data_IF_412516693228
#
_entry.id   IF_412516693228
#
_cell.length_a   1.000
_cell.length_b   1.000
_cell.length_c   1.000
_cell.angle_alpha   90.00
_cell.angle_beta   90.00
_cell.angle_gamma   90.00
#
_symmetry.space_group_name_H-M   'P 1'
#
loop_
_entity.id
_entity.type
_entity.pdbx_description
1 polymer ?
#
# COMPACT_ATOMS: atom_id res chain seq x y z
N UNK A 1 5.77 0.80 19.41
CA UNK A 1 6.13 0.93 17.67
C UNK A 1 6.64 -0.66 16.90
N UNK A 2 5.25 -0.90 15.86
CA UNK A 2 5.12 -1.70 15.32
C UNK A 2 6.36 -1.87 14.48
N UNK A 3 6.64 -3.42 14.17
CA UNK A 3 8.05 -3.49 13.39
C UNK A 3 7.30 -3.61 12.03
N UNK A 4 6.33 -3.55 11.59
CA UNK A 4 5.44 -3.81 10.25
C UNK A 4 5.87 -2.24 9.38
N UNK A 5 5.73 -1.16 10.22
CA UNK A 5 5.69 0.61 10.46
C UNK A 5 7.19 0.25 10.35
N UNK A 6 8.51 0.14 10.42
CA UNK A 6 9.74 0.92 10.51
C UNK A 6 10.12 0.62 9.20
N UNK A 7 11.66 1.60 9.10
CA UNK A 7 12.68 1.67 7.50
C UNK A 7 12.73 -0.09 7.38
N UNK A 8 12.37 -0.44 6.22
CA UNK A 8 12.39 -1.60 5.76
C UNK A 8 14.12 -2.23 5.41
N UNK A 9 14.70 -3.61 6.01
CA UNK A 9 15.70 -3.70 6.43
C UNK A 9 15.64 -5.40 5.38
N UNK A 10 14.86 -5.47 4.53
CA UNK A 10 14.13 -6.09 3.12
C UNK A 10 13.74 -6.01 2.11
N UNK A 11 13.35 -6.84 0.98
CA UNK A 11 12.41 -6.16 0.28
C UNK A 11 10.83 -5.83 0.79
N UNK A 12 10.51 -6.53 1.76
CA UNK A 12 8.91 -6.08 2.42
C UNK A 12 9.22 -6.05 3.90
N UNK A 13 8.67 -5.41 4.70
CA UNK A 13 8.50 -5.44 6.08
C UNK A 13 7.24 -6.63 6.17
N UNK A 14 7.21 -6.97 7.45
CA UNK A 14 6.38 -7.88 7.92
C UNK A 14 4.65 -6.85 7.91
N UNK A 15 4.06 -7.90 7.03
CA UNK A 15 2.55 -7.60 6.74
C UNK A 15 1.70 -7.22 7.98
N UNK A 16 1.30 -6.25 8.19
CA UNK A 16 0.22 -5.65 9.26
C UNK A 16 -0.84 -5.78 8.40
N UNK A 17 -2.48 -6.26 9.43
CA UNK A 17 -3.64 -6.71 8.36
C UNK A 17 -4.77 -7.06 9.30
N UNK A 18 -5.70 -7.49 9.29
CA UNK A 18 -6.99 -8.09 9.88
C UNK A 18 -6.86 -9.55 9.43
N UNK A 19 -6.52 -10.51 10.10
CA UNK A 19 -6.45 -12.16 10.01
C UNK A 19 -7.84 -12.54 9.72
N UNK A 20 -9.13 -11.94 10.72
CA UNK A 20 -10.33 -12.32 10.17
C UNK A 20 -11.06 -11.11 9.44
N UNK A 21 -10.37 -10.99 8.37
CA UNK A 21 -11.19 -9.75 7.46
C UNK A 21 -12.61 -10.05 7.42
N UNK A 22 -13.24 -10.75 6.48
CA UNK A 22 -14.51 -11.46 5.90
C UNK A 22 -14.82 -12.90 6.45
N UNK A 23 -15.80 -13.54 6.91
CA UNK A 23 -16.08 -14.15 6.88
C UNK A 23 -16.19 -15.66 5.90
N UNK A 24 -15.73 -16.77 5.82
CA UNK A 24 -15.55 -17.24 4.89
C UNK A 24 -16.94 -18.18 3.96
N UNK A 25 -18.33 -18.05 5.17
CA UNK A 25 -19.47 -18.27 4.82
C UNK A 25 -20.02 -16.91 4.08
N UNK A 26 -19.81 -15.67 3.91
CA UNK A 26 -20.29 -14.69 3.24
C UNK A 26 -19.38 -15.02 1.40
N UNK A 27 -18.26 -15.32 1.50
CA UNK A 27 -17.36 -15.38 0.13
C UNK A 27 -17.92 -16.61 -0.42
N UNK A 28 -18.32 -17.66 -0.20
CA UNK A 28 -19.17 -18.99 -0.18
C UNK A 28 -19.78 -19.25 -0.50
N UNK A 29 -20.99 -18.43 -0.31
CA UNK A 29 -22.10 -18.21 -0.35
C UNK A 29 -22.66 -17.78 -2.01
N UNK A 30 -23.74 -18.59 -2.56
CA UNK A 30 -24.03 -18.63 -4.18
C UNK A 30 -24.88 -17.39 -4.09
N UNK A 31 -24.47 -16.78 -5.13
CA UNK A 31 -25.13 -15.34 -5.51
C UNK A 31 -24.58 -13.95 -4.33
N UNK A 32 -23.63 -14.41 -4.39
CA UNK A 32 -23.17 -13.09 -2.99
C UNK A 32 -22.54 -12.16 -4.07
N UNK A 33 -22.34 -10.69 -3.61
CA UNK A 33 -21.91 -9.46 -4.34
C UNK A 33 -20.35 -9.52 -4.36
N UNK A 34 -19.20 -10.66 -3.62
CA UNK A 34 -18.02 -9.91 -3.70
C UNK A 34 -17.14 -10.99 -4.74
N UNK A 35 -17.74 -12.09 -5.11
CA UNK A 35 -16.78 -12.77 -5.97
C UNK A 35 -18.30 -12.73 -7.03
N UNK A 36 -17.21 -12.71 -8.67
CA UNK A 36 -18.07 -12.92 -9.53
C UNK A 36 -17.24 -13.41 -10.95
N UNK A 37 -17.53 -14.17 -11.60
CA UNK A 37 -16.86 -14.73 -12.72
C UNK A 37 -15.32 -15.35 -12.10
N UNK A 38 -15.16 -15.98 -11.18
CA UNK A 38 -13.87 -16.37 -9.88
C UNK A 38 -13.27 -15.33 -9.79
N UNK A 39 -13.78 -14.17 -9.45
CA UNK A 39 -12.84 -12.91 -9.46
C UNK A 39 -13.46 -11.99 -8.08
N UNK A 40 -12.37 -11.61 -7.56
CA UNK A 40 -12.81 -10.14 -6.45
C UNK A 40 -11.73 -9.43 -7.04
N UNK A 41 -12.34 -7.91 -6.02
CA UNK A 41 -11.67 -6.90 -5.79
C UNK A 41 -11.20 -6.26 -4.30
N UNK A 42 -9.91 -5.89 -4.19
CA UNK A 42 -9.61 -5.72 -2.84
C UNK A 42 -9.05 -4.27 -3.45
N UNK A 43 -9.54 -3.17 -2.58
CA UNK A 43 -9.38 -1.86 -2.61
C UNK A 43 -8.74 -1.69 -0.96
N UNK A 44 -7.45 -0.95 -1.34
CA UNK A 44 -6.60 -0.42 -0.11
C UNK A 44 -6.67 1.25 -0.12
N UNK A 45 -6.88 1.80 0.89
CA UNK A 45 -7.30 3.33 0.74
C UNK A 45 -5.86 3.63 1.95
N UNK A 46 -4.65 4.43 1.39
CA UNK A 46 -3.72 5.41 2.25
C UNK A 46 -4.02 6.17 2.45
N UNK A 47 -4.04 7.00 3.81
CA UNK A 47 -4.29 8.43 4.11
C UNK A 47 -2.96 9.02 3.92
N UNK A 48 -2.97 9.74 3.61
CA UNK A 48 -1.75 10.86 2.78
C UNK A 48 -2.25 12.45 3.23
N UNK A 49 -2.55 12.75 4.15
CA UNK A 49 -3.57 14.22 5.04
C UNK A 49 -2.43 14.89 5.49
N UNK A 50 -1.60 13.98 5.98
CA UNK A 50 0.14 14.91 6.57
C UNK A 50 0.79 15.29 5.87
N UNK A 51 0.75 14.72 4.47
CA UNK A 51 1.73 14.71 3.51
C UNK A 51 1.39 16.50 2.25
N UNK A 52 2.35 17.13 2.41
CA UNK A 52 2.07 18.36 1.25
C UNK A 52 1.67 17.61 0.01
N UNK A 53 0.63 18.46 -0.42
CA UNK A 53 0.44 17.33 -2.27
C UNK A 53 1.34 17.71 -3.09
N UNK A 54 2.38 18.19 -2.72
CA UNK A 54 3.84 18.70 -3.26
C UNK A 54 4.44 17.53 -3.97
N UNK A 55 4.30 17.00 -2.43
CA UNK A 55 5.26 15.73 -2.69
C UNK A 55 4.36 14.13 -2.97
N UNK A 56 3.40 13.96 -3.00
CA UNK A 56 2.27 13.13 -3.51
C UNK A 56 3.18 12.70 -4.56
N UNK A 57 2.68 13.05 -5.54
CA UNK A 57 3.33 12.38 -7.39
C UNK A 57 4.78 11.56 -6.58
N UNK A 58 5.60 12.02 -6.17
CA UNK A 58 6.88 11.29 -5.87
C UNK A 58 6.88 10.49 -5.07
N UNK A 59 6.15 10.40 -3.86
CA UNK A 59 5.85 9.65 -2.76
C UNK A 59 4.72 8.26 -3.68
N UNK A 60 4.16 8.72 -4.41
CA UNK A 60 2.93 7.21 -4.86
C UNK A 60 3.41 6.98 -6.35
N UNK A 61 4.58 7.91 -7.05
CA UNK A 61 4.70 7.60 -8.59
C UNK A 61 6.03 7.57 -9.00
N UNK A 62 6.92 6.98 -8.11
CA UNK A 62 7.86 6.16 -7.97
C UNK A 62 8.15 5.02 -9.16
N UNK A 63 8.47 5.17 -10.46
CA UNK A 63 8.37 4.50 -11.57
C UNK A 63 8.82 3.21 -10.82
N UNK A 64 8.47 2.18 -10.97
CA UNK A 64 9.43 1.29 -10.44
C UNK A 64 10.25 0.41 -11.07
N UNK A 65 10.55 1.07 -12.23
CA UNK A 65 12.09 0.80 -13.20
C UNK A 65 13.15 1.58 -12.57
N UNK A 66 12.91 2.84 -11.38
CA UNK A 66 14.28 3.30 -11.11
C UNK A 66 14.72 2.82 -9.46
N UNK A 67 15.90 2.64 -9.48
CA UNK A 67 16.37 2.49 -8.45
C UNK A 67 16.09 2.89 -6.63
N UNK A 68 15.88 2.18 -5.91
CA UNK A 68 15.50 2.55 -4.79
C UNK A 68 16.20 3.62 -4.63
N UNK A 69 17.32 3.71 -4.77
CA UNK A 69 18.52 5.04 -4.13
C UNK A 69 18.00 5.97 -5.06
N UNK A 70 17.62 6.03 -6.14
CA UNK A 70 17.45 7.42 -7.16
C UNK A 70 15.79 7.72 -6.36
N UNK A 71 15.09 6.94 -6.43
CA UNK A 71 13.73 7.07 -5.59
C UNK A 71 13.81 8.00 -4.51
N UNK A 72 14.83 7.33 -3.34
CA UNK A 72 15.08 8.14 -2.18
C UNK A 72 15.60 9.87 -2.63
N UNK A 73 16.63 9.67 -3.41
CA UNK A 73 16.99 11.18 -3.78
C UNK A 73 16.04 12.14 -4.28
N UNK A 74 15.00 11.43 -5.26
CA UNK A 74 13.58 12.48 -5.47
C UNK A 74 12.94 12.87 -4.41
N UNK A 75 12.14 12.01 -3.56
CA UNK A 75 12.17 12.63 -2.24
C UNK A 75 12.34 13.13 -1.45
N UNK A 76 13.71 13.02 -1.35
CA UNK A 76 14.45 14.24 -0.36
C UNK A 76 14.68 15.20 -0.83
N UNK A 77 14.48 15.31 -2.29
CA UNK A 77 15.29 16.91 -2.90
C UNK A 77 13.85 17.64 -2.66
N UNK A 78 12.64 17.02 -3.14
CA UNK A 78 11.49 17.63 -2.85
C UNK A 78 10.75 18.28 -1.46
N UNK A 79 11.18 17.27 -1.01
CA UNK A 79 11.05 17.46 0.70
C UNK A 79 11.63 18.65 1.62
N UNK A 80 13.20 18.83 0.83
CA UNK A 80 13.59 20.03 1.22
C UNK A 80 13.61 21.09 0.80
N UNK A 81 12.75 21.15 -0.40
CA UNK A 81 12.42 22.70 -1.23
C UNK A 81 11.00 23.22 -0.15
#
# INVERSE_FOLDING_TARGET
KSNSFQRPRSEMNVASGIPKFCPLEVIQREGNSYVRDDTLFIKIMADFGDMPNTILPFALGLNPGFSMNVQQAMIKQETEK
#
